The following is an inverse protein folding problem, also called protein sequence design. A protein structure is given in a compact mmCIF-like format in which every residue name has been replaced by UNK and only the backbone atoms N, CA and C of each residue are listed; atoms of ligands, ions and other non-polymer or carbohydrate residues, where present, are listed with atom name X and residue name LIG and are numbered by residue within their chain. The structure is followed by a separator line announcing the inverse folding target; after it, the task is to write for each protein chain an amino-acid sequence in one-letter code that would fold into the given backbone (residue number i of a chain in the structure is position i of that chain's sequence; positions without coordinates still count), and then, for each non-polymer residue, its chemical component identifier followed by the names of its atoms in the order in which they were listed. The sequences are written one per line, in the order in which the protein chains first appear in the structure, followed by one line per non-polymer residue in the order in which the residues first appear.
data_IF_533557082175
#
_entry.id   IF_533557082175
#
_cell.length_a   1.000
_cell.length_b   1.000
_cell.length_c   1.000
_cell.angle_alpha   90.00
_cell.angle_beta   90.00
_cell.angle_gamma   90.00
#
_symmetry.space_group_name_H-M   'P 1'
#
loop_
_entity.id
_entity.type
_entity.pdbx_description
1 polymer ?
#
# COMPACT_ATOMS: atom_id res chain seq x y z
N UNK A 1 1.10 -68.08 -23.88
CA UNK A 1 -0.03 -66.95 -23.90
C UNK A 1 0.58 -65.50 -23.68
N UNK A 2 1.63 -65.56 -23.24
CA UNK A 2 2.86 -63.86 -22.93
C UNK A 2 2.84 -63.09 -23.72
N UNK A 3 3.33 -63.88 -25.60
CA UNK A 3 3.70 -62.98 -26.60
C UNK A 3 2.61 -61.29 -27.12
N UNK A 4 1.47 -61.99 -26.96
CA UNK A 4 0.11 -61.27 -27.66
C UNK A 4 -0.19 -60.00 -26.39
N UNK A 5 -0.06 -60.93 -25.54
CA UNK A 5 -0.69 -59.50 -24.07
C UNK A 5 0.67 -58.78 -24.40
N UNK A 6 1.82 -59.12 -24.27
CA UNK A 6 3.07 -58.06 -24.11
C UNK A 6 2.93 -57.15 -25.33
N UNK A 7 2.89 -57.62 -26.70
CA UNK A 7 2.70 -56.75 -27.48
C UNK A 7 1.40 -55.72 -27.51
N UNK A 8 0.14 -56.28 -27.78
CA UNK A 8 -0.82 -55.36 -27.09
C UNK A 8 -0.62 -54.43 -25.98
N UNK A 9 -0.04 -54.57 -24.91
CA UNK A 9 0.45 -53.34 -24.19
C UNK A 9 1.44 -52.55 -24.58
N UNK A 10 2.52 -52.70 -25.45
CA UNK A 10 3.25 -51.98 -25.52
C UNK A 10 2.72 -51.40 -26.72
N UNK A 11 1.67 -51.62 -27.29
CA UNK A 11 1.32 -50.87 -28.70
C UNK A 11 0.72 -49.74 -28.40
N UNK A 12 -0.60 -50.09 -27.15
CA UNK A 12 -1.54 -48.88 -26.63
C UNK A 12 -1.05 -48.35 -25.70
N UNK A 13 -0.75 -49.30 -24.70
CA UNK A 13 -0.09 -48.29 -23.47
C UNK A 13 0.09 -47.05 -23.77
N UNK A 14 1.29 -46.64 -24.07
CA UNK A 14 1.30 -44.98 -24.21
C UNK A 14 -0.01 -43.76 -24.47
N UNK A 15 -0.35 -44.24 -25.95
CA UNK A 15 -1.49 -43.87 -26.17
C UNK A 15 -2.70 -43.59 -25.50
N UNK A 16 -3.20 -44.97 -24.46
CA UNK A 16 -3.44 -44.80 -23.11
C UNK A 16 -3.20 -44.10 -22.49
N UNK A 17 -2.38 -44.22 -21.85
CA UNK A 17 -1.65 -42.98 -20.73
C UNK A 17 -1.91 -41.56 -21.06
N UNK A 18 -1.66 -41.47 -22.08
CA UNK A 18 -2.30 -39.77 -22.84
C UNK A 18 -3.77 -39.70 -22.70
N UNK A 19 -4.51 -40.33 -23.43
CA UNK A 19 -5.56 -40.63 -23.55
C UNK A 19 -6.07 -40.28 -22.15
N UNK A 20 -5.92 -41.07 -21.22
CA UNK A 20 -6.45 -40.74 -19.83
C UNK A 20 -6.10 -39.72 -19.32
N UNK A 21 -4.72 -39.32 -19.04
CA UNK A 21 -4.04 -37.66 -18.71
C UNK A 21 -5.06 -36.71 -19.37
N UNK A 22 -5.13 -37.10 -20.77
CA UNK A 22 -6.17 -35.85 -21.16
C UNK A 22 -7.95 -35.68 -20.22
N UNK A 23 -8.48 -36.51 -20.23
CA UNK A 23 -9.52 -36.79 -19.52
C UNK A 23 -9.52 -36.50 -18.34
N UNK A 24 -8.46 -36.94 -17.46
CA UNK A 24 -8.16 -35.92 -16.35
C UNK A 24 -8.10 -34.56 -16.41
N UNK A 25 -7.40 -33.87 -17.11
CA UNK A 25 -7.23 -32.54 -17.14
C UNK A 25 -8.45 -32.09 -17.89
N UNK A 26 -9.35 -32.65 -18.55
CA UNK A 26 -10.31 -32.19 -19.08
C UNK A 26 -11.64 -31.79 -17.78
N UNK A 27 -11.67 -33.09 -16.70
CA UNK A 27 -12.25 -33.08 -15.75
C UNK A 27 -11.94 -31.99 -14.74
N UNK A 28 -10.73 -31.83 -14.45
CA UNK A 28 -10.12 -30.71 -13.59
C UNK A 28 -10.32 -29.55 -13.95
N UNK A 29 -9.89 -29.15 -15.04
CA UNK A 29 -10.51 -27.97 -16.13
C UNK A 29 -11.72 -27.56 -15.76
N UNK A 30 -13.32 -28.48 -15.84
CA UNK A 30 -14.56 -28.21 -15.64
C UNK A 30 -15.10 -27.65 -14.18
N UNK A 31 -14.03 -28.41 -13.45
CA UNK A 31 -14.20 -28.38 -11.75
C UNK A 31 -13.54 -27.50 -11.20
N UNK A 32 -12.98 -26.45 -11.64
CA UNK A 32 -11.39 -25.73 -11.15
C UNK A 32 -11.91 -24.73 -11.86
N UNK A 33 -12.74 -24.38 -12.69
CA UNK A 33 -13.15 -22.77 -13.98
C UNK A 33 -11.59 -22.36 -14.14
N UNK A 34 -11.32 -23.15 -14.73
CA UNK A 34 -9.86 -22.58 -15.15
C UNK A 34 -9.85 -21.81 -16.52
N UNK A 35 -8.52 -21.17 -16.85
CA UNK A 35 -9.21 -20.43 -18.16
C UNK A 35 -8.92 -21.44 -19.72
N UNK A 36 -9.79 -20.54 -20.63
CA UNK A 36 -10.13 -21.63 -21.47
C UNK A 36 -9.52 -21.71 -22.62
N UNK A 37 -8.09 -21.25 -22.53
CA UNK A 37 -6.69 -21.84 -22.71
C UNK A 37 -5.88 -23.08 -22.13
N UNK A 38 -6.38 -23.35 -20.96
CA UNK A 38 -6.49 -24.87 -20.47
C UNK A 38 -7.05 -25.56 -20.97
N UNK A 39 -8.61 -25.21 -20.77
CA UNK A 39 -9.37 -26.87 -21.31
C UNK A 39 -9.42 -26.51 -22.81
N UNK A 40 -9.09 -25.54 -23.65
CA UNK A 40 -8.55 -26.51 -25.18
C UNK A 40 -6.92 -27.35 -25.15
N UNK A 41 -6.35 -27.00 -24.37
CA UNK A 41 -4.73 -27.55 -24.52
C UNK A 41 -5.32 -29.23 -24.14
N UNK A 42 -6.15 -29.23 -22.57
CA UNK A 42 -6.82 -30.94 -22.19
C UNK A 42 -7.37 -31.73 -23.28
N UNK A 43 -8.50 -30.59 -24.29
CA UNK A 43 -9.17 -31.07 -25.39
C UNK A 43 -8.18 -31.81 -26.30
N UNK A 44 -7.17 -31.03 -26.77
CA UNK A 44 -6.20 -31.47 -27.54
C UNK A 44 -5.09 -32.53 -27.22
N UNK A 45 -4.79 -32.76 -26.09
CA UNK A 45 -4.29 -33.65 -25.52
C UNK A 45 -4.99 -34.82 -25.46
N UNK A 46 -6.43 -34.73 -25.50
CA UNK A 46 -7.37 -35.98 -25.09
C UNK A 46 -7.24 -36.60 -26.54
N UNK A 47 -7.92 -35.80 -27.56
CA UNK A 47 -7.76 -35.76 -29.31
C UNK A 47 -6.52 -36.45 -29.84
N UNK A 48 -4.92 -36.15 -29.57
CA UNK A 48 -3.72 -36.68 -29.76
C UNK A 48 -3.67 -38.14 -29.23
N UNK A 49 -4.80 -38.16 -27.73
CA UNK A 49 -4.80 -40.01 -27.69
C UNK A 49 -5.33 -40.89 -28.02
N UNK A 50 -6.39 -40.07 -28.46
CA UNK A 50 -7.50 -41.15 -29.30
C UNK A 50 -7.30 -41.19 -30.54
N UNK A 51 -6.57 -40.82 -31.06
CA UNK A 51 -6.09 -40.83 -32.34
C UNK A 51 -4.94 -41.67 -32.48
N UNK A 52 -3.90 -41.50 -31.69
CA UNK A 52 -3.30 -42.47 -31.29
C UNK A 52 -3.27 -44.41 -31.24
N UNK A 53 -4.94 -43.82 -30.24
CA UNK A 53 -5.54 -45.06 -29.89
C UNK A 53 -5.67 -46.05 -31.95
N UNK A 54 -6.77 -44.72 -32.27
CA UNK A 54 -7.46 -45.45 -33.89
C UNK A 54 -6.42 -45.65 -34.60
N UNK A 55 -5.63 -45.40 -34.64
CA UNK A 55 -4.10 -45.59 -35.78
C UNK A 55 -3.21 -46.80 -34.85
N UNK A 56 -3.24 -46.91 -33.65
CA UNK A 56 -2.55 -48.09 -33.05
C UNK A 56 -3.48 -49.11 -34.00
N UNK A 57 -4.92 -49.53 -33.75
CA UNK A 57 -5.95 -50.11 -34.30
C UNK A 57 -6.17 -49.95 -35.55
N UNK A 58 -5.19 -49.87 -36.52
CA UNK A 58 -5.44 -50.07 -37.93
C UNK A 58 -6.88 -49.18 -38.39
N UNK A 59 -7.82 -48.43 -38.24
CA UNK A 59 -9.02 -48.16 -38.28
C UNK A 59 -8.46 -46.73 -39.02
N UNK A 60 -7.59 -45.87 -38.63
CA UNK A 60 -6.85 -45.02 -39.27
C UNK A 60 -6.03 -45.24 -40.46
N UNK A 61 -6.34 -44.17 -41.59
CA UNK A 61 -5.00 -44.22 -42.83
C UNK A 61 -3.32 -43.64 -41.96
N UNK A 62 -2.66 -43.51 -42.20
CA UNK A 62 -1.34 -42.62 -42.04
C UNK A 62 -1.32 -41.31 -42.42
N UNK A 63 -1.81 -40.93 -43.62
CA UNK A 63 -1.98 -39.98 -43.76
C UNK A 63 -2.93 -38.62 -43.14
N UNK A 64 -4.19 -39.10 -42.78
CA UNK A 64 -5.10 -38.77 -42.08
C UNK A 64 -4.41 -38.73 -40.47
N UNK A 65 -3.65 -39.21 -40.16
CA UNK A 65 -3.44 -39.24 -38.51
C UNK A 65 -2.28 -37.99 -38.61
N UNK A 66 -1.11 -38.35 -39.99
CA UNK A 66 -0.79 -37.47 -40.21
C UNK A 66 -0.62 -35.67 -40.16
N UNK A 67 -1.73 -35.83 -41.17
CA UNK A 67 -2.49 -34.27 -41.26
C UNK A 67 -3.46 -33.91 -39.97
N UNK A 68 -3.61 -34.87 -39.19
CA UNK A 68 -4.49 -33.99 -37.48
C UNK A 68 -3.20 -34.11 -37.10
N UNK A 69 -2.13 -34.85 -36.85
CA UNK A 69 -1.32 -34.53 -36.11
C UNK A 69 -0.55 -33.08 -36.24
N UNK A 70 -0.36 -32.76 -37.49
CA UNK A 70 0.64 -31.27 -37.51
C UNK A 70 -0.39 -30.05 -36.94
N UNK A 71 -1.54 -30.37 -37.47
CA UNK A 71 -2.83 -28.94 -36.86
C UNK A 71 -2.80 -29.50 -35.31
N UNK A 72 -2.61 -30.02 -34.71
CA UNK A 72 -2.68 -30.45 -33.07
C UNK A 72 -1.15 -29.91 -33.11
N UNK A 73 0.09 -30.44 -33.49
CA UNK A 73 0.95 -29.18 -32.91
C UNK A 73 1.24 -27.88 -33.07
N UNK A 74 0.33 -27.49 -34.85
CA UNK A 74 0.07 -26.25 -34.69
C UNK A 74 -0.28 -25.32 -33.77
N UNK A 75 -1.50 -26.17 -33.25
CA UNK A 75 -2.57 -25.47 -32.07
C UNK A 75 -2.06 -25.05 -30.92
N UNK A 76 -0.84 -26.48 -30.63
CA UNK A 76 -0.23 -26.45 -29.34
C UNK A 76 0.91 -25.44 -29.01
N UNK A 77 1.48 -24.76 -30.33
CA UNK A 77 2.36 -24.03 -30.44
C UNK A 77 1.65 -22.45 -29.97
N UNK A 78 0.36 -22.32 -30.75
CA UNK A 78 -0.27 -21.43 -30.58
C UNK A 78 -0.63 -21.19 -29.24
N UNK A 79 -1.45 -22.15 -28.29
CA UNK A 79 -1.42 -22.04 -27.12
C UNK A 79 -0.65 -21.69 -26.38
N UNK A 80 0.85 -22.40 -26.50
CA UNK A 80 1.80 -22.30 -25.46
C UNK A 80 2.18 -20.61 -25.84
N UNK A 81 2.46 -19.97 -26.86
CA UNK A 81 2.29 -18.11 -26.81
C UNK A 81 1.76 -17.95 -26.21
N UNK A 82 0.18 -17.91 -26.48
CA UNK A 82 -0.70 -17.56 -25.82
C UNK A 82 -0.99 -17.68 -24.52
N UNK A 83 -0.91 -18.73 -23.33
CA UNK A 83 -0.74 -18.74 -22.36
C UNK A 83 0.48 -17.98 -21.71
N UNK A 84 2.06 -18.07 -22.76
CA UNK A 84 3.11 -17.39 -21.83
C UNK A 84 2.78 -15.71 -21.75
N UNK A 85 1.80 -15.16 -22.81
CA UNK A 85 1.32 -14.16 -23.34
C UNK A 85 0.36 -13.51 -21.93
N UNK A 86 -0.59 -14.35 -21.70
CA UNK A 86 -1.34 -14.03 -20.67
C UNK A 86 -1.23 -13.87 -19.31
N UNK A 87 -0.05 -15.02 -18.64
CA UNK A 87 0.29 -15.01 -17.37
C UNK A 87 1.04 -13.89 -17.31
N UNK A 88 2.22 -13.85 -18.76
CA UNK A 88 2.89 -12.22 -18.22
C UNK A 88 2.00 -11.12 -18.14
N UNK A 89 0.82 -11.15 -18.70
CA UNK A 89 -0.22 -10.03 -18.50
C UNK A 89 -0.55 -9.91 -17.21
N UNK A 90 -1.20 -11.00 -16.77
CA UNK A 90 -1.46 -11.02 -15.77
C UNK A 90 -0.78 -10.37 -14.77
N UNK A 91 0.85 -11.51 -14.35
CA UNK A 91 2.08 -10.65 -13.93
C UNK A 91 2.23 -9.39 -13.33
N UNK A 92 2.22 -8.57 -15.12
CA UNK A 92 2.16 -7.04 -14.80
C UNK A 92 1.39 -6.21 -14.73
N UNK A 93 -0.01 -6.83 -14.57
CA UNK A 93 -1.36 -5.57 -14.26
C UNK A 93 -1.26 -6.05 -12.60
N UNK A 94 -0.72 -7.41 -12.02
CA UNK A 94 -0.66 -7.09 -10.56
C UNK A 94 0.46 -6.42 -9.74
N UNK A 95 1.74 -6.16 -10.40
CA UNK A 95 2.97 -5.58 -9.93
C UNK A 95 2.11 -3.99 -10.51
N UNK A 96 1.79 -3.62 -11.37
CA UNK A 96 1.26 -2.08 -12.01
C UNK A 96 -0.39 -2.00 -10.58
N UNK A 97 -0.68 -2.89 -10.56
CA UNK A 97 -1.80 -2.81 -9.71
C UNK A 97 -1.44 -2.12 -7.90
N UNK A 98 -0.19 -3.55 -7.44
CA UNK A 98 0.61 -3.23 -6.02
C UNK A 98 1.48 -1.95 -6.08
N UNK A 99 1.88 -1.83 -7.21
CA UNK A 99 2.84 -0.27 -6.86
C UNK A 99 1.80 1.14 -7.15
N UNK A 100 0.62 0.89 -7.78
CA UNK A 100 -0.25 2.05 -8.06
C UNK A 100 -0.59 2.37 -6.82
N UNK A 101 -1.60 1.09 -5.88
CA UNK A 101 -1.78 1.36 -4.37
C UNK A 101 -0.88 2.01 -3.48
N UNK A 102 0.01 1.36 -3.66
CA UNK A 102 1.44 1.89 -2.76
C UNK A 102 1.62 3.32 -2.83
N UNK A 103 1.58 3.71 -4.15
CA UNK A 103 2.05 5.09 -4.50
C UNK A 103 0.48 5.50 -4.10
N UNK A 104 -0.36 5.56 -4.14
CA UNK A 104 -1.74 6.33 -4.15
C UNK A 104 -1.95 6.37 -2.65
N UNK A 105 -1.19 5.15 -2.06
CA UNK A 105 -1.50 5.26 -0.45
C UNK A 105 -0.93 6.25 0.53
N UNK A 106 0.31 6.65 -0.33
CA UNK A 106 1.35 7.35 -0.20
C UNK A 106 1.43 8.44 0.33
N UNK A 107 0.71 9.22 -1.50
CA UNK A 107 0.39 10.19 -1.12
C UNK A 107 -0.98 10.80 -0.85
N UNK A 108 -1.93 10.00 -0.41
CA UNK A 108 -3.13 9.88 0.47
C UNK A 108 -2.68 10.75 2.16
N UNK A 109 -1.63 9.70 2.34
CA UNK A 109 -1.44 9.69 4.08
C UNK A 109 -0.23 11.08 3.85
N UNK A 110 0.23 11.94 2.63
CA UNK A 110 1.00 12.98 2.53
C UNK A 110 -0.39 13.96 2.89
N UNK A 111 -1.04 13.78 2.11
CA UNK A 111 -1.87 14.74 2.40
C UNK A 111 -2.92 15.02 3.36
N UNK A 112 -2.74 14.04 4.18
CA UNK A 112 -3.86 13.53 5.22
C UNK A 112 -2.87 14.02 6.61
N UNK A 113 -1.48 14.03 6.03
CA UNK A 113 -0.93 14.58 7.50
C UNK A 113 -0.31 16.06 7.12
N UNK A 114 -0.55 16.55 6.26
CA UNK A 114 -0.69 18.12 5.92
C UNK A 114 -1.72 18.54 6.41
N UNK A 115 -3.00 18.19 6.13
CA UNK A 115 -4.11 18.58 6.61
C UNK A 115 -4.30 18.78 8.15
N UNK A 116 -4.10 17.49 8.49
CA UNK A 116 -3.93 17.25 10.01
C UNK A 116 -3.22 18.43 10.83
N UNK A 117 -1.85 18.57 10.15
CA UNK A 117 -1.47 19.58 10.77
C UNK A 117 -1.66 21.14 10.47
N UNK A 118 -2.69 21.31 9.42
CA UNK A 118 -3.52 22.33 9.22
C UNK A 118 -4.42 22.79 9.98
N UNK A 119 -5.14 21.53 10.36
CA UNK A 119 -6.19 21.40 11.35
C UNK A 119 -5.83 21.82 13.05
N UNK A 120 -4.87 21.29 13.17
CA UNK A 120 -4.37 21.82 14.65
C UNK A 120 -3.53 22.96 14.51
N UNK A 121 -3.56 23.75 13.64
CA UNK A 121 -3.04 24.88 13.58
C UNK A 121 -4.69 26.01 13.79
N UNK A 122 -5.38 25.79 12.82
CA UNK A 122 -6.15 26.56 12.01
C UNK A 122 -7.59 26.57 12.76
N UNK A 123 -7.19 25.26 13.35
CA UNK A 123 -8.84 23.94 14.13
C UNK A 123 -9.66 23.75 13.00
N UNK A 124 -9.74 23.63 11.88
CA UNK A 124 -10.28 23.48 10.38
C UNK A 124 -9.36 23.08 9.21
N UNK A 125 -10.20 21.69 8.50
CA UNK A 125 -9.24 21.51 7.28
C UNK A 125 -9.04 22.53 6.15
N UNK A 126 -8.12 22.24 5.72
CA UNK A 126 -7.84 23.40 3.90
C UNK A 126 -8.96 22.64 3.34
N UNK A 127 -9.54 24.07 2.57
CA UNK A 127 -10.95 23.72 1.75
C UNK A 127 -10.31 23.34 0.66
N UNK A 128 -9.04 23.85 -0.23
CA UNK A 128 -8.56 23.31 -1.35
C UNK A 128 -7.09 23.26 -1.31
N UNK A 129 -6.58 22.32 -2.69
CA UNK A 129 -4.88 21.97 -2.70
C UNK A 129 -4.15 23.54 -2.85
N UNK A 130 -4.90 24.88 -3.12
CA UNK A 130 -4.11 25.92 -3.08
C UNK A 130 -4.12 26.44 -1.08
N UNK A 131 -4.64 26.54 -0.49
CA UNK A 131 -4.86 26.68 0.63
C UNK A 131 -3.82 25.78 1.51
N UNK A 132 -3.77 24.46 0.89
CA UNK A 132 -2.78 23.58 1.57
C UNK A 132 -1.47 23.63 1.58
N UNK A 133 -1.11 24.15 -0.15
CA UNK A 133 0.03 24.52 -0.57
C UNK A 133 0.57 25.70 0.10
N UNK A 134 -0.35 26.68 0.39
CA UNK A 134 -0.23 28.00 0.79
C UNK A 134 0.65 27.70 2.29
N UNK A 135 -0.51 27.07 3.59
CA UNK A 135 0.25 26.44 4.37
C UNK A 135 1.31 25.75 4.06
N UNK A 136 1.52 25.34 3.66
CA UNK A 136 2.60 24.04 3.90
C UNK A 136 3.96 24.66 3.09
N UNK A 137 3.37 25.84 2.51
CA UNK A 137 4.94 26.58 1.99
C UNK A 137 5.57 27.90 3.01
N UNK A 138 4.06 28.09 3.97
CA UNK A 138 4.29 29.45 4.44
C UNK A 138 4.54 29.09 5.91
N UNK A 139 3.48 28.26 6.27
CA UNK A 139 3.06 28.74 7.66
C UNK A 139 3.91 27.79 8.80
N UNK A 140 4.17 28.18 9.81
CA UNK A 140 5.15 28.09 10.74
C UNK A 140 3.74 27.16 11.69
N UNK A 141 4.34 25.82 12.60
CA UNK A 141 3.84 25.04 13.77
C UNK A 141 4.40 25.08 14.60
N UNK A 142 4.39 24.69 15.75
CA UNK A 142 4.78 24.45 17.35
C UNK A 142 5.25 23.20 17.50
N UNK A 143 6.32 23.46 17.90
CA UNK A 143 6.78 22.13 17.90
C UNK A 143 7.68 21.81 19.41
N UNK A 144 7.29 21.14 19.66
CA UNK A 144 7.87 21.08 21.31
C UNK A 144 9.28 20.58 21.00
N UNK A 145 10.61 21.22 21.29
CA UNK A 145 11.76 20.60 21.59
C UNK A 145 11.93 19.65 23.00
N UNK A 146 11.83 18.79 23.11
CA UNK A 146 12.39 17.98 24.35
C UNK A 146 14.20 17.27 24.27
N UNK A 147 14.42 18.48 24.83
CA UNK A 147 16.60 17.61 25.15
C UNK A 147 16.45 17.53 26.64
N UNK A 148 17.53 16.24 26.69
CA UNK A 148 17.69 15.50 28.27
C UNK A 148 16.45 14.72 28.59
N UNK A 149 17.09 14.28 29.90
CA UNK A 149 16.10 13.24 30.57
C UNK A 149 15.94 13.89 31.92
N UNK A 150 14.30 13.81 32.37
CA UNK A 150 14.32 14.33 33.82
C UNK A 150 15.12 13.79 34.73
N UNK A 151 15.88 14.71 35.38
CA UNK A 151 16.69 14.04 36.83
C UNK A 151 16.07 13.39 37.53
N UNK A 152 16.73 11.83 37.91
CA UNK A 152 15.88 11.02 38.74
C UNK A 152 16.36 11.21 40.43
N UNK A 153 16.47 12.07 40.63
CA UNK A 153 17.41 12.86 41.36
C UNK A 153 16.21 13.22 42.64
N UNK A 154 16.45 13.88 44.00
CA UNK A 154 15.84 14.69 44.64
C UNK A 154 16.16 16.48 44.37
N UNK A 155 15.45 17.37 44.34
CA UNK A 155 15.69 18.70 44.32
C UNK A 155 17.04 18.97 45.41
N UNK A 156 18.21 19.70 45.46
CA UNK A 156 19.19 20.43 45.79
C UNK A 156 18.71 21.22 46.76
N UNK A 157 18.71 21.68 47.90
CA UNK A 157 18.36 23.09 48.92
C UNK A 157 18.54 24.32 47.77
N UNK A 158 19.56 24.54 47.46
CA UNK A 158 19.99 25.64 46.31
C UNK A 158 18.73 25.73 45.16
N UNK A 159 18.47 24.37 44.51
CA UNK A 159 17.01 24.33 43.49
C UNK A 159 16.26 24.27 44.06
N UNK A 160 15.89 24.06 45.37
CA UNK A 160 14.26 24.42 46.15
C UNK A 160 14.26 26.00 46.68
N UNK A 161 15.19 26.47 46.69
CA UNK A 161 15.22 28.41 47.27
C UNK A 161 15.43 28.71 45.71
N UNK A 162 15.40 28.25 44.48
CA UNK A 162 15.29 29.19 43.14
C UNK A 162 14.26 28.74 42.71
N UNK A 163 13.28 27.60 42.95
CA UNK A 163 11.86 27.37 42.35
C UNK A 163 11.17 27.81 43.52
N UNK A 164 11.25 27.53 44.99
CA UNK A 164 10.18 27.89 45.57
C UNK A 164 10.51 28.94 46.93
N UNK A 165 9.63 30.12 47.34
CA UNK A 165 9.89 30.99 48.27
C UNK A 165 9.37 30.17 49.58
N UNK A 166 9.69 28.78 49.46
CA UNK A 166 9.47 28.04 51.22
C UNK A 166 10.21 26.49 51.47
N UNK A 167 10.26 26.58 52.62
CA UNK A 167 11.19 25.32 53.13
C UNK A 167 10.32 24.24 52.92
N UNK A 168 9.60 23.69 52.17
CA UNK A 168 9.16 22.59 52.03
C UNK A 168 9.90 21.11 51.41
N UNK A 169 9.90 20.08 52.22
CA UNK A 169 10.19 18.79 51.99
C UNK A 169 10.72 18.90 50.40
N UNK A 170 12.38 18.01 50.44
CA UNK A 170 12.48 17.82 49.41
C UNK A 170 12.57 16.19 49.23
N UNK A 171 11.85 15.63 49.87
CA UNK A 171 11.87 14.00 49.83
C UNK A 171 11.16 13.68 48.43
N UNK A 172 10.86 13.91 47.17
CA UNK A 172 10.48 13.94 46.19
C UNK A 172 11.24 13.66 45.14
N UNK A 173 11.21 12.52 43.93
CA UNK A 173 11.80 13.33 42.92
C UNK A 173 11.45 14.62 42.12
N UNK A 174 12.47 15.18 41.11
CA UNK A 174 12.24 15.70 40.79
C UNK A 174 11.36 16.15 39.37
N UNK A 175 10.28 16.65 39.02
CA UNK A 175 9.59 16.73 37.96
C UNK A 175 9.65 17.00 36.86
N UNK A 176 8.85 17.01 35.81
CA UNK A 176 9.92 17.34 34.41
C UNK A 176 9.38 19.15 34.28
N UNK A 177 9.02 19.77 35.39
CA UNK A 177 8.21 20.61 35.42
C UNK A 177 9.22 21.55 36.29
N UNK A 178 9.73 21.23 37.50
CA UNK A 178 10.91 21.60 38.00
C UNK A 178 12.16 21.81 37.50
N UNK A 179 12.43 20.12 36.65
CA UNK A 179 13.88 20.13 35.73
C UNK A 179 13.57 21.71 34.65
N UNK A 180 12.23 21.58 34.33
CA UNK A 180 12.12 23.07 32.92
C UNK A 180 12.67 24.29 33.77
N UNK A 181 11.87 24.41 34.76
CA UNK A 181 11.99 25.66 35.65
C UNK A 181 13.33 25.68 36.19
N UNK A 182 14.37 25.15 36.56
CA UNK A 182 15.97 25.20 36.61
C UNK A 182 16.40 25.44 35.67
N UNK A 183 15.82 24.51 34.33
CA UNK A 183 16.63 24.85 33.13
C UNK A 183 16.58 26.30 32.57
N UNK A 184 15.35 27.08 32.68
CA UNK A 184 15.27 27.89 32.53
C UNK A 184 15.59 29.41 33.28
N UNK A 185 16.48 29.09 34.64
CA UNK A 185 17.12 29.69 35.84
C UNK A 185 18.37 29.51 35.44
N UNK A 186 18.91 28.84 34.46
CA UNK A 186 20.49 29.05 33.81
C UNK A 186 21.15 27.81 35.02
N UNK A 187 20.22 26.89 35.33
CA UNK A 187 20.57 25.55 36.33
C UNK A 187 21.61 26.16 37.16
N UNK A 188 20.90 26.92 38.76
CA UNK A 188 21.59 27.38 39.59
C UNK A 188 22.47 26.70 40.58
N UNK A 189 21.99 25.43 40.84
CA UNK A 189 23.09 24.47 41.27
C UNK A 189 24.34 23.86 40.54
N UNK A 190 24.14 24.75 38.92
CA UNK A 190 25.58 24.10 38.13
C UNK A 190 25.70 22.40 38.19
N UNK A 191 23.93 21.48 37.99
CA UNK A 191 24.07 20.02 38.26
C UNK A 191 24.55 19.60 36.95
N UNK A 192 25.00 18.50 36.47
CA UNK A 192 25.70 18.14 35.62
C UNK A 192 24.55 17.20 34.86
N UNK A 193 23.74 17.03 35.86
CA UNK A 193 22.40 16.06 35.18
C UNK A 193 20.93 16.95 34.30
N UNK A 194 21.53 18.46 34.58
CA UNK A 194 20.10 19.24 34.20
C UNK A 194 21.50 20.32 33.07
N UNK A 195 21.93 20.02 32.54
CA UNK A 195 23.29 20.24 31.53
C UNK A 195 22.50 19.88 30.22
N UNK A 196 21.96 20.48 29.42
CA UNK A 196 21.29 20.76 28.14
C UNK A 196 20.14 20.32 28.21
N UNK A 197 19.32 20.23 29.22
CA UNK A 197 17.72 20.14 29.76
C UNK A 197 16.99 21.23 28.82
N UNK A 198 16.12 20.84 27.93
CA UNK A 198 15.27 21.99 27.45
C UNK A 198 14.31 21.16 27.26
N UNK A 199 13.17 22.49 27.47
CA UNK A 199 11.75 21.80 27.61
C UNK A 199 11.43 23.18 26.72
N UNK A 200 10.96 23.29 25.63
CA UNK A 200 10.66 24.70 24.48
C UNK A 200 9.63 24.74 23.93
N UNK A 201 8.81 25.45 23.28
CA UNK A 201 7.98 25.65 22.42
C UNK A 201 8.63 26.24 21.10
N UNK A 202 8.80 25.96 19.94
CA UNK A 202 9.97 26.81 19.03
C UNK A 202 8.66 26.57 17.51
N UNK A 203 8.44 28.12 17.26
CA UNK A 203 7.60 28.12 15.67
C UNK A 203 8.69 27.83 14.86
N UNK A 204 8.55 26.82 14.42
CA UNK A 204 9.12 26.31 12.71
C UNK A 204 8.29 26.07 11.42
N UNK A 205 9.38 26.60 10.40
CA UNK A 205 8.58 26.22 9.09
C UNK A 205 7.95 24.57 9.19
N UNK A 206 6.73 24.59 8.53
CA UNK A 206 5.82 22.98 8.49
C UNK A 206 6.74 22.10 7.32
N UNK A 207 7.09 23.45 6.39
CA UNK A 207 8.02 22.89 5.38
C UNK A 207 8.92 21.70 5.91
N UNK A 208 10.07 22.43 6.61
CA UNK A 208 11.36 22.02 6.98
C UNK A 208 10.82 20.58 8.09
N UNK A 209 10.15 20.79 8.88
CA UNK A 209 9.73 19.34 9.69
C UNK A 209 9.10 18.48 8.94
N UNK A 210 8.66 18.89 8.12
CA UNK A 210 8.16 17.86 6.77
C UNK A 210 8.80 17.36 6.32
N UNK A 211 9.63 17.79 5.44
CA UNK A 211 10.85 17.13 4.31
C UNK A 211 12.29 16.62 5.30
N UNK A 212 12.35 17.09 6.96
CA UNK A 212 13.64 17.15 7.54
C UNK A 212 13.40 15.40 8.07
N UNK A 213 11.68 14.91 8.48
CA UNK A 213 11.49 13.63 8.51
C UNK A 213 12.51 12.45 8.38
N UNK A 214 13.27 11.35 8.95
CA UNK A 214 14.10 10.42 8.38
C UNK A 214 12.84 9.56 8.09
N UNK A 215 11.70 9.15 8.47
CA UNK A 215 10.96 8.55 8.04
C UNK A 215 10.25 8.54 6.21
N UNK A 216 9.45 9.60 6.53
CA UNK A 216 9.13 10.45 4.61
C UNK A 216 10.68 10.20 4.26
N UNK A 217 11.77 10.74 4.20
CA UNK A 217 12.99 10.03 3.21
C UNK A 217 12.87 8.92 3.02
N UNK A 218 12.63 8.13 4.18
CA UNK A 218 12.60 6.46 3.72
C UNK A 218 11.77 6.17 3.24
N UNK A 219 10.56 6.34 3.09
CA UNK A 219 9.22 5.96 2.46
C UNK A 219 9.22 6.37 0.72
N UNK A 220 9.71 7.31 0.82
CA UNK A 220 9.66 8.24 -0.41
C UNK A 220 11.25 7.03 -1.48
N UNK A 221 11.81 7.05 -0.74
CA UNK A 221 13.22 6.53 -1.27
C UNK A 221 12.89 4.60 -1.77
N UNK A 222 12.21 3.99 -0.56
CA UNK A 222 11.89 3.02 -1.21
C UNK A 222 10.54 2.79 -2.04
N UNK A 223 10.02 3.85 -2.59
CA UNK A 223 8.77 4.05 -3.13
C UNK A 223 9.76 4.25 -4.85
N UNK A 224 11.09 4.76 -4.56
CA UNK A 224 11.28 5.12 -5.76
C UNK A 224 11.14 6.76 -6.22
N UNK A 225 10.37 7.71 -5.23
CA UNK A 225 10.04 9.01 -5.48
C UNK A 225 11.62 9.86 -5.46
N UNK A 226 11.39 10.75 -6.36
CA UNK A 226 12.45 12.03 -6.39
C UNK A 226 12.00 12.68 -5.35
N UNK A 227 12.44 14.18 -5.46
CA UNK A 227 12.49 15.22 -4.38
C UNK A 227 10.85 15.43 -4.00
N UNK A 228 10.34 15.27 -3.31
CA UNK A 228 9.22 16.01 -2.67
C UNK A 228 8.86 17.64 -3.69
N UNK A 229 7.74 17.11 -4.15
CA UNK A 229 6.87 18.61 -4.84
C UNK A 229 5.48 18.79 -4.16
N UNK A 230 5.09 19.74 -3.61
CA UNK A 230 3.96 19.96 -3.40
C UNK A 230 2.40 19.97 -4.31
N UNK A 231 3.01 20.22 -5.41
CA UNK A 231 2.22 20.81 -6.91
C UNK A 231 1.77 19.24 -7.74
N UNK A 232 2.41 18.03 -7.16
CA UNK A 232 1.89 16.71 -7.69
C UNK A 232 1.60 15.93 -6.70
N UNK A 233 1.43 16.48 -5.99
CA UNK A 233 -0.20 15.89 -4.52
C UNK A 233 -1.47 16.26 -4.82
N UNK A 234 -1.92 17.04 -5.71
CA UNK A 234 -3.07 17.16 -6.38
C UNK A 234 -3.59 16.09 -7.39
N UNK A 235 -2.43 15.49 -8.03
CA UNK A 235 -2.48 14.58 -8.83
C UNK A 235 -2.50 13.08 -8.57
N UNK A 236 -3.23 12.34 -8.82
CA UNK A 236 -3.24 10.34 -8.49
C UNK A 236 -2.25 9.98 -9.24
N UNK A 237 -1.13 9.46 -8.50
CA UNK A 237 -0.07 8.39 -9.25
C UNK A 237 -0.34 7.84 -9.65
N UNK A 238 0.36 7.55 -11.35
CA UNK A 238 -0.13 6.77 -12.14
C UNK A 238 -0.83 6.57 -13.27
N UNK A 239 -1.66 8.45 -13.15
CA UNK A 239 -3.15 8.35 -14.05
C UNK A 239 -2.56 8.63 -15.34
N UNK A 240 -2.98 8.56 -16.31
CA UNK A 240 -3.40 9.19 -17.86
C UNK A 240 -4.17 9.52 -18.73
N UNK A 241 -4.59 10.38 -19.02
CA UNK A 241 -4.53 11.82 -18.51
C UNK A 241 -4.28 12.04 -16.83
N UNK A 242 -3.62 12.86 -16.07
CA UNK A 242 -3.04 12.90 -14.72
C UNK A 242 -4.82 13.35 -14.15
N UNK A 243 -5.32 12.65 -13.57
CA UNK A 243 -6.46 12.93 -13.07
C UNK A 243 -6.17 13.22 -11.53
N UNK A 244 -7.26 14.31 -10.87
CA UNK A 244 -6.97 15.22 -9.70
C UNK A 244 -7.76 14.14 -8.70
N UNK A 245 -7.44 14.54 -7.50
CA UNK A 245 -8.09 14.04 -6.24
C UNK A 245 -9.23 15.05 -5.51
N UNK A 246 -10.52 14.21 -5.46
CA UNK A 246 -11.37 15.33 -5.40
C UNK A 246 -11.51 15.88 -3.59
N UNK A 247 -11.25 17.35 -2.88
CA UNK A 247 -10.98 17.27 -1.93
C UNK A 247 -12.75 18.10 -1.42
N UNK A 248 -13.25 17.58 -0.34
CA UNK A 248 -14.75 17.78 0.17
C UNK A 248 -14.04 18.58 1.42
N UNK A 249 -14.77 19.71 1.92
CA UNK A 249 -14.02 20.25 3.80
C UNK A 249 -15.51 21.15 3.93
N UNK A 250 -16.07 20.65 5.14
CA UNK A 250 -16.99 21.66 6.12
C UNK A 250 -15.80 22.25 7.63
N UNK A 251 -16.06 23.34 8.03
CA UNK A 251 -15.55 23.63 8.79
C UNK A 251 -16.26 23.64 9.79
N UNK A 252 -18.11 24.25 9.91
CA UNK A 252 -18.93 23.18 11.28
C UNK A 252 -20.29 22.62 10.56
N UNK A 253 -19.68 21.26 10.83
CA UNK A 253 -20.74 20.23 10.64
C UNK A 253 -21.25 20.32 11.77
N UNK A 254 -22.86 20.08 11.86
CA UNK A 254 -23.70 19.60 13.21
C UNK A 254 -22.99 18.76 14.23
N UNK A 255 -22.28 18.22 15.19
CA UNK A 255 -22.24 17.70 16.08
C UNK A 255 -22.89 17.14 17.37
N UNK A 256 -23.36 16.69 17.81
CA UNK A 256 -24.53 16.74 19.04
C UNK A 256 -25.47 18.17 19.07
N UNK A 257 -26.41 18.53 19.57
CA UNK A 257 -26.80 19.50 19.98
C UNK A 257 -26.33 20.77 20.02
N UNK A 258 -25.40 21.46 20.21
CA UNK A 258 -24.86 22.58 20.23
C UNK A 258 -23.56 22.59 19.88
N UNK A 259 -22.75 21.20 19.09
CA UNK A 259 -21.04 21.37 18.96
C UNK A 259 -20.95 21.24 17.38
N UNK A 260 -20.08 21.75 16.87
CA UNK A 260 -19.23 21.49 15.29
C UNK A 260 -17.98 21.22 15.47
N UNK A 261 -18.47 19.93 14.70
CA UNK A 261 -17.03 19.59 13.81
C UNK A 261 -16.45 19.98 12.47
N UNK A 262 -15.09 20.10 12.45
CA UNK A 262 -14.39 19.94 10.88
C UNK A 262 -14.62 18.63 10.32
N UNK A 263 -14.94 17.82 9.29
CA UNK A 263 -14.65 17.19 8.30
C UNK A 263 -13.96 17.36 7.31
N UNK A 264 -13.37 16.44 6.47
CA UNK A 264 -12.81 15.84 4.91
C UNK A 264 -13.09 14.96 4.78
N UNK A 265 -13.47 15.11 3.73
CA UNK A 265 -13.11 13.60 2.43
C UNK A 265 -12.26 13.77 1.34
N UNK A 266 -10.97 13.13 1.47
CA UNK A 266 -10.37 13.52 0.01
C UNK A 266 -10.70 11.71 -0.59
N UNK A 267 -11.14 12.25 -2.16
CA UNK A 267 -10.91 10.69 -2.78
C UNK A 267 -10.89 10.90 -4.10
N UNK A 268 -10.75 9.63 -4.52
CA UNK A 268 -10.19 9.58 -6.33
C UNK A 268 -10.52 8.01 -6.46
N UNK A 269 -10.42 7.67 -8.12
CA UNK A 269 -10.10 6.45 -8.25
C UNK A 269 -8.95 6.21 -8.13
N UNK A 270 -8.96 4.69 -7.96
CA UNK A 270 -7.74 3.61 -8.67
C UNK A 270 -6.95 3.85 -9.85
N UNK A 271 -5.62 4.34 -9.51
CA UNK A 271 -4.89 4.14 -11.18
C UNK A 271 -4.62 2.99 -12.26
N UNK A 272 -5.01 1.83 -11.48
CA UNK A 272 -5.16 0.58 -11.99
C UNK A 272 -6.48 -0.22 -11.21
N UNK A 273 -7.42 -1.13 -11.80
CA UNK A 273 -8.01 -1.94 -11.62
C UNK A 273 -7.47 -3.22 -10.55
N UNK A 274 -8.25 -3.76 -9.26
CA UNK A 274 -7.81 -4.67 -8.75
C UNK A 274 -7.83 -5.93 -9.65
N UNK A 275 -8.89 -6.33 -10.64
CA UNK A 275 -9.19 -7.43 -11.55
C UNK A 275 -8.52 -6.29 -12.98
N UNK A 276 -8.55 -7.78 -13.94
CA UNK A 276 -8.03 -7.14 -15.26
C UNK A 276 -9.20 -7.25 -15.82
N UNK A 277 -9.56 -5.82 -16.65
CA UNK A 277 -10.83 -5.38 -17.53
C UNK A 277 -11.88 -5.15 -16.39
N UNK A 278 -11.06 -5.20 -14.80
CA UNK A 278 -12.21 -4.42 -13.90
C UNK A 278 -12.41 -3.00 -13.97
N UNK A 279 -13.76 -3.06 -13.12
CA UNK A 279 -13.66 -1.28 -12.89
C UNK A 279 -12.72 -0.87 -11.63
N UNK A 280 -12.22 0.23 -11.51
CA UNK A 280 -11.61 1.15 -10.58
C UNK A 280 -12.55 1.45 -9.54
N UNK A 281 -12.28 1.14 -8.77
CA UNK A 281 -12.66 1.62 -7.50
C UNK A 281 -12.57 3.01 -6.54
N UNK A 282 -13.34 3.16 -5.76
CA UNK A 282 -12.89 5.04 -5.11
C UNK A 282 -12.13 4.27 -4.02
N UNK A 283 -11.18 5.36 -3.85
CA UNK A 283 -10.42 5.33 -2.70
C UNK A 283 -9.98 6.62 -2.13
N UNK A 284 -9.94 6.76 -1.08
CA UNK A 284 -9.33 7.91 -0.37
C UNK A 284 -9.79 7.83 0.77
N UNK A 285 -9.41 8.87 2.08
CA UNK A 285 -9.87 8.85 2.72
C UNK A 285 -10.77 10.16 3.90
N UNK A 286 -11.14 10.05 5.38
CA UNK A 286 -12.33 10.56 5.62
C UNK A 286 -13.19 10.69 5.41
N UNK A 287 -14.39 11.36 6.12
CA UNK A 287 -15.69 11.36 6.11
C UNK A 287 -16.61 13.14 6.37
N UNK A 288 -17.70 13.06 5.57
CA UNK A 288 -18.34 14.47 5.85
C UNK A 288 -19.25 14.65 6.83
N UNK A 289 -19.84 13.18 7.21
CA UNK A 289 -20.19 13.08 8.51
C UNK A 289 -19.51 12.65 9.83
N UNK A 290 -18.34 12.72 9.80
CA UNK A 290 -18.12 12.29 11.21
C UNK A 290 -16.38 12.92 10.90
N UNK A 291 -15.40 13.35 11.81
CA UNK A 291 -14.73 13.66 12.00
C UNK A 291 -13.23 12.43 12.17
N UNK A 292 -13.21 11.49 11.39
CA UNK A 292 -12.68 10.48 11.14
C UNK A 292 -11.63 10.99 9.88
N UNK A 293 -10.62 10.35 9.74
CA UNK A 293 -9.67 10.78 8.76
C UNK A 293 -8.74 8.95 8.34
N UNK A 294 -10.10 8.44 8.97
CA UNK A 294 -9.41 6.88 8.63
C UNK A 294 -9.41 6.87 6.79
N UNK A 295 -8.08 6.18 6.29
CA UNK A 295 -8.10 6.00 5.18
C UNK A 295 -8.77 4.76 4.48
N UNK A 296 -9.38 4.27 3.44
CA UNK A 296 -10.13 3.19 2.60
C UNK A 296 -8.61 2.43 2.67
N UNK A 297 -7.62 2.27 3.18
CA UNK A 297 -6.77 1.25 3.08
C UNK A 297 -6.45 0.58 4.96
N UNK A 298 -7.12 1.02 5.69
CA UNK A 298 -6.86 1.48 6.81
C UNK A 298 -8.09 0.48 8.15
#
# INVERSE_FOLDING_TARGET
MNNQFSVFVKRYLIAAIIAVFGVVMVVIGMNSNQDSLFMMAAVNLLIGGLLAILFSAGILGRNIVLGIGFVCIAASVYFMVESYNSVERTQKHQMDYARSEALMRHSLIQIRDIQRAHKSKNGYYAADFKELKEFFENDKIQKIEALGSVPSRKLTVVERDALYDDKRAIDKNMTEREAAQLAVLGNPANAQDLAGFKRDTLQVYYKDEFLNSRSRKRDREALGLGKFDIDELKYIPMTDPKEEWTMETRKDFPYLQNDTISTIYVYGKEAVSRFEDGTRNIVGFGNLSTSSDKGTWE
#
